data_IF_070872876203
#
_entry.id   IF_070872876203
#
_cell.length_a   1.000
_cell.length_b   1.000
_cell.length_c   1.000
_cell.angle_alpha   90.00
_cell.angle_beta   90.00
_cell.angle_gamma   90.00
#
_symmetry.space_group_name_H-M   'P 1'
#
loop_
_entity.id
_entity.type
_entity.pdbx_description
1 polymer ?
#
# COMPACT_ATOMS: atom_id res chain seq x y z
N UNK A 1 69.44 31.24 -11.72
CA UNK A 1 67.84 31.15 -11.86
C UNK A 1 67.38 31.17 -10.36
N UNK A 2 66.44 31.86 -9.85
CA UNK A 2 66.62 31.68 -8.73
C UNK A 2 65.28 30.78 -7.94
N UNK A 3 65.40 29.17 -7.39
CA UNK A 3 64.37 28.58 -7.26
C UNK A 3 63.23 28.74 -6.53
N UNK A 4 63.45 30.29 -5.76
CA UNK A 4 62.16 30.54 -5.08
C UNK A 4 60.96 31.18 -5.80
N UNK A 5 61.17 30.96 -7.21
CA UNK A 5 59.93 32.05 -8.37
C UNK A 5 59.21 30.42 -8.80
N UNK A 6 60.16 29.52 -8.85
CA UNK A 6 60.00 28.09 -9.38
C UNK A 6 58.61 28.04 -8.37
N UNK A 7 58.81 27.77 -7.09
CA UNK A 7 57.96 27.48 -5.66
C UNK A 7 57.06 28.40 -5.74
N UNK A 8 56.92 29.81 -6.19
CA UNK A 8 55.88 30.48 -5.88
C UNK A 8 54.62 30.63 -6.97
N UNK A 9 54.98 29.91 -8.03
CA UNK A 9 54.07 29.73 -9.43
C UNK A 9 53.47 28.21 -9.17
N UNK A 10 53.69 27.27 -8.52
CA UNK A 10 53.82 25.66 -8.04
C UNK A 10 52.11 25.98 -7.16
N UNK A 11 52.21 27.05 -6.40
CA UNK A 11 51.41 27.46 -5.72
C UNK A 11 49.98 27.82 -6.12
N UNK A 12 50.22 28.54 -7.26
CA UNK A 12 49.10 28.80 -7.74
C UNK A 12 47.85 28.22 -7.88
N UNK A 13 48.17 26.84 -8.41
CA UNK A 13 46.77 26.25 -8.85
C UNK A 13 46.03 25.38 -7.74
N UNK A 14 46.37 25.56 -6.28
CA UNK A 14 45.92 25.28 -5.46
C UNK A 14 44.97 26.18 -5.20
N UNK A 15 44.85 27.38 -5.29
CA UNK A 15 44.17 28.43 -4.65
C UNK A 15 42.48 28.45 -5.72
N UNK A 16 43.03 28.10 -6.81
CA UNK A 16 41.68 27.59 -7.67
C UNK A 16 40.89 26.82 -7.74
N UNK A 17 41.67 25.33 -7.28
CA UNK A 17 41.18 24.41 -6.41
C UNK A 17 40.02 24.28 -5.15
N UNK A 18 40.72 25.30 -5.05
CA UNK A 18 39.32 25.45 -3.44
C UNK A 18 38.45 25.83 -3.89
N UNK A 19 38.26 27.02 -4.60
CA UNK A 19 37.08 27.68 -5.28
C UNK A 19 36.11 26.43 -6.01
N UNK A 20 36.50 25.57 -6.59
CA UNK A 20 35.76 24.74 -7.11
C UNK A 20 34.83 23.67 -6.16
N UNK A 21 35.69 23.58 -4.69
CA UNK A 21 35.02 22.48 -4.00
C UNK A 21 33.66 23.43 -3.30
N UNK A 22 33.32 25.04 -3.50
CA UNK A 22 32.55 25.42 -3.26
C UNK A 22 31.09 25.52 -3.96
N UNK A 23 30.17 25.08 -3.85
CA UNK A 23 28.92 25.18 -4.72
C UNK A 23 27.48 26.42 -4.22
N UNK A 24 27.77 27.38 -4.68
CA UNK A 24 26.66 28.72 -4.23
C UNK A 24 27.16 28.89 -2.70
N UNK A 25 28.67 28.64 -2.60
CA UNK A 25 28.69 29.12 -0.75
C UNK A 25 28.65 27.84 0.08
N UNK A 26 28.41 26.56 -0.13
CA UNK A 26 28.11 25.24 0.34
C UNK A 26 29.29 24.56 0.28
N UNK A 27 29.45 23.86 0.57
CA UNK A 27 30.85 22.83 0.52
C UNK A 27 30.09 21.20 -0.39
N UNK A 28 31.30 20.61 -0.98
CA UNK A 28 30.61 19.59 -0.94
C UNK A 28 29.87 18.43 -0.17
N UNK A 29 30.22 18.56 0.94
CA UNK A 29 29.86 17.59 1.93
C UNK A 29 28.32 18.26 2.52
N UNK A 30 28.54 19.53 2.44
CA UNK A 30 27.26 20.25 2.81
C UNK A 30 26.33 19.90 1.71
N UNK A 31 26.74 19.93 0.34
CA UNK A 31 25.14 19.78 -0.59
C UNK A 31 25.14 18.11 -0.42
N UNK A 32 26.17 17.24 -0.36
CA UNK A 32 25.05 16.57 -0.11
C UNK A 32 24.58 15.61 0.78
N UNK A 33 25.07 15.96 1.80
CA UNK A 33 24.01 16.00 3.22
C UNK A 33 22.50 16.75 2.92
N UNK A 34 22.61 18.01 2.34
CA UNK A 34 21.55 18.18 1.84
C UNK A 34 20.33 17.80 1.06
N UNK A 35 20.84 17.09 -0.01
CA UNK A 35 20.32 15.82 -0.82
C UNK A 35 19.72 14.62 -0.73
N UNK A 36 20.82 14.03 1.04
CA UNK A 36 20.67 13.02 1.31
C UNK A 36 19.29 12.58 2.12
N UNK A 37 19.52 14.10 2.87
CA UNK A 37 18.70 14.37 3.90
C UNK A 37 16.68 14.64 3.18
N UNK A 38 16.59 15.63 2.20
CA UNK A 38 15.93 15.59 1.20
C UNK A 38 15.32 14.18 0.35
N UNK A 39 16.28 13.43 -0.17
CA UNK A 39 15.40 11.88 -0.33
C UNK A 39 15.10 11.28 0.85
N UNK A 40 15.52 11.62 2.39
CA UNK A 40 14.86 10.55 3.66
C UNK A 40 13.59 11.23 3.63
N UNK A 41 13.32 12.42 3.50
CA UNK A 41 12.06 13.03 4.21
C UNK A 41 10.95 13.09 2.70
N UNK A 42 11.41 12.21 1.61
CA UNK A 42 10.33 12.25 0.64
C UNK A 42 9.09 11.57 0.86
N UNK A 43 7.65 11.91 0.99
CA UNK A 43 6.54 10.87 1.19
C UNK A 43 6.98 9.30 0.65
N UNK A 44 7.12 8.29 1.31
CA UNK A 44 7.10 7.18 0.20
C UNK A 44 5.48 6.64 -0.06
N UNK A 45 4.88 7.70 -1.26
CA UNK A 45 3.58 7.08 -1.56
C UNK A 45 3.74 5.27 -2.10
N UNK A 46 3.22 4.61 -0.53
CA UNK A 46 3.14 3.23 -1.04
C UNK A 46 2.01 3.30 -2.31
N UNK A 47 2.54 2.94 -3.22
CA UNK A 47 1.96 2.38 -4.72
C UNK A 47 1.65 1.22 -4.67
N UNK A 48 0.34 0.85 -3.81
CA UNK A 48 0.19 -0.68 -4.48
C UNK A 48 -0.50 -0.61 -5.91
N UNK A 49 0.33 -0.78 -6.89
CA UNK A 49 0.22 -1.07 -7.83
C UNK A 49 -0.88 -1.98 -8.01
N UNK A 50 -2.22 -1.25 -8.48
CA UNK A 50 -3.22 -1.84 -9.43
C UNK A 50 -4.90 -1.79 -7.59
N UNK A 51 -4.49 -0.96 -6.72
CA UNK A 51 -5.07 -1.14 -5.35
C UNK A 51 -5.06 0.65 -5.24
N UNK A 52 -6.55 1.04 -5.82
CA UNK A 52 -6.84 2.32 -5.95
C UNK A 52 -8.04 2.56 -4.52
N UNK A 53 -8.00 3.68 -3.14
CA UNK A 53 -8.76 3.33 -2.42
C UNK A 53 -9.70 4.56 -2.67
N UNK A 54 -11.05 4.11 -2.57
CA UNK A 54 -11.97 5.65 -3.29
C UNK A 54 -12.77 5.18 -2.06
N UNK A 55 -12.41 5.86 -0.87
CA UNK A 55 -13.30 6.01 0.58
C UNK A 55 -12.38 6.10 1.50
N UNK A 56 -13.30 6.90 2.56
CA UNK A 56 -12.48 6.94 4.10
C UNK A 56 -12.40 6.12 5.07
N UNK A 57 -11.25 5.55 5.39
CA UNK A 57 -11.01 4.95 6.63
C UNK A 57 -9.97 4.11 6.27
N UNK A 58 -10.03 3.25 4.82
CA UNK A 58 -9.20 2.57 4.55
C UNK A 58 -7.78 3.21 3.80
N UNK A 59 -6.52 2.63 4.58
CA UNK A 59 -5.53 3.15 4.08
C UNK A 59 -4.38 2.35 3.30
N UNK A 60 -3.14 2.72 2.29
CA UNK A 60 -2.57 1.81 1.97
C UNK A 60 -1.34 1.98 2.40
N UNK A 61 -0.26 0.42 2.62
CA UNK A 61 1.15 0.44 2.95
C UNK A 61 1.76 -0.80 2.20
N UNK A 62 3.06 -1.20 2.83
CA UNK A 62 3.54 -1.88 2.23
C UNK A 62 4.59 -2.53 3.52
N UNK A 63 4.49 -3.78 3.26
CA UNK A 63 5.17 -4.85 3.73
C UNK A 63 6.84 -4.37 3.55
N UNK A 64 7.77 -4.81 4.39
CA UNK A 64 9.53 -4.60 4.18
C UNK A 64 9.85 -5.69 2.92
N UNK A 65 8.84 -6.50 2.52
CA UNK A 65 9.46 -6.83 1.08
C UNK A 65 8.66 -6.21 0.04
N UNK A 66 7.73 -5.22 0.06
CA UNK A 66 7.12 -4.73 -1.02
C UNK A 66 5.76 -5.41 -0.77
N UNK A 67 5.26 -6.23 -0.49
CA UNK A 67 3.61 -6.95 -0.71
C UNK A 67 3.06 -5.97 0.21
N UNK A 68 1.94 -5.28 -0.67
CA UNK A 68 0.84 -4.44 -0.34
C UNK A 68 -0.15 -4.51 0.56
N UNK A 69 -0.37 -3.68 1.24
CA UNK A 69 -0.76 -3.77 2.77
C UNK A 69 -2.12 -2.91 2.55
N UNK A 70 -3.68 -3.55 2.94
CA UNK A 70 -4.44 -2.80 2.84
C UNK A 70 -5.08 -3.02 4.27
N UNK A 71 -4.79 -1.63 5.23
CA UNK A 71 -5.27 -1.35 6.62
C UNK A 71 -6.27 -0.96 6.51
N UNK A 72 -7.29 -2.27 6.73
CA UNK A 72 -9.09 -2.03 6.47
C UNK A 72 -9.19 -1.18 7.37
N UNK A 73 -10.59 -0.41 7.26
CA UNK A 73 -11.71 0.45 8.09
C UNK A 73 -12.20 0.23 9.08
N UNK A 74 -12.14 0.63 10.08
CA UNK A 74 -12.89 0.40 11.30
C UNK A 74 -14.32 -0.43 10.93
N UNK A 75 -14.12 -1.80 11.69
CA UNK A 75 -15.25 -2.36 11.48
C UNK A 75 -16.73 -1.82 12.08
N UNK A 76 -17.62 -2.47 12.02
CA UNK A 76 -18.80 -1.24 12.23
C UNK A 76 -19.69 -2.24 13.60
N UNK A 77 -20.14 -2.35 14.42
CA UNK A 77 -20.87 -3.05 15.38
C UNK A 77 -21.09 -3.98 14.94
N UNK A 78 -21.30 -4.84 14.23
CA UNK A 78 -21.67 -6.28 13.36
C UNK A 78 -20.34 -6.82 12.95
N UNK A 79 -18.99 -6.42 12.96
CA UNK A 79 -18.20 -6.45 12.32
C UNK A 79 -17.51 -6.45 11.15
N UNK A 80 -18.51 -5.76 10.73
CA UNK A 80 -18.03 -5.20 9.01
C UNK A 80 -17.26 -4.57 8.66
N UNK A 81 -16.09 -4.48 8.31
CA UNK A 81 -15.15 -3.86 7.88
C UNK A 81 -15.16 -3.50 6.54
N UNK A 82 -16.05 -2.38 5.83
CA UNK A 82 -16.79 -1.65 4.56
C UNK A 82 -15.35 -0.79 3.49
N UNK A 83 -14.48 -1.52 2.55
CA UNK A 83 -13.77 -1.00 2.40
C UNK A 83 -13.97 -0.57 0.71
N UNK A 84 -13.67 0.89 -0.10
CA UNK A 84 -14.10 1.05 -1.18
C UNK A 84 -13.07 1.18 -2.23
N UNK A 85 -13.21 1.22 -3.39
CA UNK A 85 -12.30 1.09 -3.73
C UNK A 85 -12.39 1.04 -4.91
N UNK A 86 -11.77 2.36 -6.45
CA UNK A 86 -12.03 2.69 -7.26
C UNK A 86 -11.30 1.20 -8.27
N UNK A 87 -9.80 0.75 -7.94
CA UNK A 87 -9.55 -0.26 -8.80
C UNK A 87 -9.28 -1.18 -7.54
N UNK A 88 -9.00 -2.55 -7.81
CA UNK A 88 -8.72 -3.46 -6.83
C UNK A 88 -8.02 -4.72 -7.69
N UNK A 89 -6.47 -4.80 -7.66
CA UNK A 89 -5.71 -5.92 -8.40
C UNK A 89 -5.11 -6.84 -7.53
N UNK A 90 -4.75 -7.48 -7.70
CA UNK A 90 -3.63 -8.72 -7.15
C UNK A 90 -2.61 -8.93 -7.59
N UNK A 91 -1.24 -8.63 -7.52
CA UNK A 91 -0.29 -8.99 -7.99
C UNK A 91 0.16 -10.10 -7.67
N UNK A 92 1.14 -10.67 -8.71
CA UNK A 92 1.29 -12.35 -8.21
C UNK A 92 2.02 -12.33 -6.51
N UNK A 93 2.28 -10.72 -6.07
CA UNK A 93 3.32 -11.43 -5.26
C UNK A 93 2.21 -11.02 -3.86
N UNK A 94 0.76 -10.91 -4.19
CA UNK A 94 -0.22 -11.11 -3.09
C UNK A 94 -0.40 -9.85 -2.45
N UNK A 95 -1.53 -9.72 -1.71
CA UNK A 95 -2.12 -8.78 -0.83
C UNK A 95 -2.35 -9.00 0.87
N UNK A 96 -2.02 -7.91 1.54
CA UNK A 96 -2.40 -8.18 3.10
C UNK A 96 -3.10 -7.35 2.95
N UNK A 97 -4.60 -7.90 3.90
CA UNK A 97 -5.52 -6.75 4.53
C UNK A 97 -5.38 -7.51 6.39
N UNK A 98 -4.96 -6.08 6.33
CA UNK A 98 -4.53 -5.48 7.88
C UNK A 98 -5.55 -5.84 8.74
N UNK A 99 -5.88 -7.02 9.36
CA UNK A 99 -7.16 -7.19 10.27
C UNK A 99 -6.37 -6.70 11.49
N UNK A 100 -5.13 -6.57 11.99
CA UNK A 100 -4.33 -7.26 13.48
C UNK A 100 -4.58 -5.80 14.48
N UNK A 101 -4.68 -6.36 15.61
CA UNK A 101 -5.08 -5.64 16.35
C UNK A 101 -3.80 -5.20 17.47
N UNK A 102 -2.59 -6.03 17.70
CA UNK A 102 -1.53 -5.60 18.10
C UNK A 102 -0.60 -4.75 17.47
N UNK A 103 0.59 -4.52 18.18
CA UNK A 103 1.46 -3.70 17.79
C UNK A 103 2.53 -4.32 16.35
N UNK A 104 2.68 -5.71 16.30
CA UNK A 104 3.39 -6.06 15.08
C UNK A 104 2.63 -7.32 15.09
N UNK A 105 2.64 -8.13 13.85
CA UNK A 105 1.95 -8.89 13.52
C UNK A 105 2.78 -9.91 12.31
N UNK A 106 2.61 -11.45 12.72
CA UNK A 106 3.68 -11.61 11.77
C UNK A 106 2.34 -12.46 10.50
N UNK A 107 3.14 -12.71 9.16
CA UNK A 107 1.78 -12.57 8.51
C UNK A 107 2.94 -13.58 7.40
N UNK A 108 2.51 -14.46 6.71
CA UNK A 108 2.89 -15.52 5.55
C UNK A 108 3.76 -14.33 4.13
N UNK A 109 3.03 -13.53 3.83
CA UNK A 109 3.22 -12.97 2.67
C UNK A 109 4.27 -12.12 2.58
N UNK A 110 4.33 -11.29 3.98
CA UNK A 110 5.17 -10.18 4.28
C UNK A 110 5.88 -10.07 5.58
N UNK A 111 6.44 -10.95 5.86
CA UNK A 111 6.80 -11.41 7.20
C UNK A 111 6.13 -10.31 8.11
N UNK A 112 6.76 -9.65 9.30
CA UNK A 112 6.21 -8.94 10.46
C UNK A 112 5.92 -7.73 9.95
N UNK A 113 4.77 -6.81 10.47
CA UNK A 113 3.90 -6.07 9.95
C UNK A 113 3.69 -5.16 10.71
N UNK A 114 3.17 -3.91 11.10
CA UNK A 114 2.94 -2.92 12.08
C UNK A 114 1.20 -3.33 12.16
N UNK A 115 0.67 -3.32 13.29
CA UNK A 115 -0.93 -3.75 13.85
C UNK A 115 -1.71 -2.48 12.79
N UNK A 116 -2.55 -2.44 12.99
CA UNK A 116 -4.08 -1.32 11.99
C UNK A 116 -4.61 -0.77 13.27
N UNK A 117 -3.78 0.97 13.16
CA UNK A 117 -4.57 1.25 14.11
C UNK A 117 -6.12 1.85 13.51
N UNK A 118 -6.38 1.49 12.20
CA UNK A 118 -7.68 2.05 12.14
C UNK A 118 -8.53 1.43 12.37
N UNK A 119 -8.26 0.12 13.40
CA UNK A 119 -9.69 -0.96 14.20
C UNK A 119 -9.75 -0.60 15.04
N UNK A 120 -9.08 0.44 15.84
CA UNK A 120 -9.70 1.21 17.55
C UNK A 120 -9.41 -0.64 17.86
N UNK A 121 -8.53 -1.06 18.09
CA UNK A 121 -8.22 -2.33 19.04
C UNK A 121 -9.38 -3.70 18.87
N UNK A 122 -10.21 -3.64 17.67
CA UNK A 122 -11.36 -4.52 17.23
C UNK A 122 -11.45 -5.05 15.87
N UNK A 123 -10.97 -6.26 16.00
CA UNK A 123 -10.93 -6.61 14.30
C UNK A 123 -12.25 -7.15 13.97
N UNK A 124 -11.95 -7.32 12.70
CA UNK A 124 -13.12 -7.56 11.41
C UNK A 124 -13.72 -8.61 11.75
N UNK A 125 -14.81 -9.24 11.73
CA UNK A 125 -15.23 -10.94 11.36
C UNK A 125 -15.28 -11.11 9.66
N UNK A 126 -15.77 -9.72 9.31
CA UNK A 126 -16.46 -9.61 7.49
C UNK A 126 -15.42 -8.50 7.18
N UNK A 127 -14.89 -8.84 6.26
CA UNK A 127 -13.60 -7.60 5.35
C UNK A 127 -14.50 -7.50 4.42
N UNK A 128 -15.13 -6.33 3.48
CA UNK A 128 -16.06 -6.08 2.23
C UNK A 128 -14.79 -5.56 1.08
N UNK A 129 -14.49 -5.85 0.44
CA UNK A 129 -13.80 -4.78 -0.61
C UNK A 129 -14.59 -4.88 -1.50
N UNK A 130 -15.26 -3.29 -1.30
CA UNK A 130 -16.30 -2.80 -2.43
C UNK A 130 -15.13 -2.45 -3.92
N UNK A 131 -15.68 -2.75 -5.23
CA UNK A 131 -14.68 -1.76 -5.90
C UNK A 131 -16.39 -1.53 -7.43
N UNK A 132 -16.09 0.02 -7.25
CA UNK A 132 -16.91 1.04 -7.42
C UNK A 132 -16.18 1.61 -8.83
N UNK A 133 -15.08 1.46 -9.44
CA UNK A 133 -14.81 2.16 -10.53
C UNK A 133 -15.13 0.82 -11.45
N UNK A 134 -14.37 1.50 -13.02
CA UNK A 134 -15.24 1.10 -14.14
C UNK A 134 -14.11 -0.26 -14.84
N UNK A 135 -13.79 -0.92 -13.64
CA UNK A 135 -12.65 -1.80 -14.49
C UNK A 135 -12.66 -3.33 -13.58
N UNK A 136 -12.35 -4.51 -14.61
CA UNK A 136 -12.91 -5.63 -13.50
C UNK A 136 -11.34 -5.72 -12.69
N UNK A 137 -11.50 -6.51 -11.66
CA UNK A 137 -10.49 -6.75 -10.52
C UNK A 137 -9.96 -8.65 -11.30
N UNK A 138 -8.37 -8.22 -11.37
CA UNK A 138 -7.87 -9.32 -11.44
C UNK A 138 -6.72 -9.78 -10.42
N UNK A 139 -7.11 -10.91 -9.97
CA UNK A 139 -6.38 -11.64 -8.67
C UNK A 139 -5.21 -12.51 -9.01
N UNK A 140 -4.11 -12.76 -9.44
CA UNK A 140 -3.23 -13.10 -9.64
C UNK A 140 -2.24 -13.60 -8.65
N UNK A 141 -2.39 -13.46 -7.10
CA UNK A 141 -2.05 -14.03 -6.38
C UNK A 141 -2.69 -14.01 -5.21
N UNK A 142 -2.09 -14.65 -3.81
CA UNK A 142 -2.66 -14.35 -2.40
C UNK A 142 -2.73 -13.46 -1.99
N UNK A 143 -4.62 -13.35 -1.18
CA UNK A 143 -4.70 -12.47 -0.31
C UNK A 143 -4.62 -13.04 1.05
N UNK A 144 -3.98 -12.53 2.41
CA UNK A 144 -3.92 -12.71 3.38
C UNK A 144 -4.56 -12.05 4.40
N UNK A 145 -5.12 -12.31 4.98
CA UNK A 145 -5.82 -11.95 6.53
C UNK A 145 -4.85 -11.82 7.44
N UNK A 146 -4.30 -10.77 8.06
CA UNK A 146 -3.18 -10.20 8.92
C UNK A 146 -4.03 -10.64 10.16
N UNK A 147 -3.33 -11.00 11.38
CA UNK A 147 -4.30 -11.13 12.40
C UNK A 147 -5.19 -12.19 12.67
N UNK A 148 -6.43 -11.80 13.65
CA UNK A 148 -7.33 -12.34 13.54
C UNK A 148 -8.60 -13.00 12.15
N UNK A 149 -8.75 -13.92 11.56
CA UNK A 149 -9.62 -14.51 10.61
C UNK A 149 -10.62 -13.69 10.36
N UNK A 150 -10.84 -13.93 9.35
CA UNK A 150 -12.23 -12.92 8.78
C UNK A 150 -12.45 -13.72 7.23
N UNK A 151 -13.72 -13.36 6.84
CA UNK A 151 -14.72 -13.75 5.98
C UNK A 151 -13.90 -12.86 4.93
N UNK A 152 -13.78 -12.71 3.57
CA UNK A 152 -13.28 -11.73 2.58
C UNK A 152 -14.21 -11.88 1.46
N UNK A 153 -14.86 -10.45 1.25
CA UNK A 153 -15.70 -10.70 0.24
C UNK A 153 -15.10 -9.40 -0.75
N UNK A 154 -14.90 -9.82 -2.23
CA UNK A 154 -14.73 -9.10 -3.31
C UNK A 154 -15.76 -9.15 -3.70
N UNK A 155 -16.15 -7.38 -4.20
CA UNK A 155 -17.28 -7.42 -4.76
C UNK A 155 -17.10 -6.28 -5.50
N UNK A 156 -17.10 -7.30 -7.15
CA UNK A 156 -16.47 -5.74 -8.70
C UNK A 156 -17.85 -5.90 -9.48
N UNK A 157 -18.57 -5.10 -9.86
CA UNK A 157 -20.09 -5.45 -11.40
C UNK A 157 -19.28 -5.45 -11.89
N UNK A 158 -17.92 -5.08 -12.44
CA UNK A 158 -17.13 -4.97 -14.11
C UNK A 158 -16.30 -6.62 -14.22
N UNK A 159 -16.12 -7.15 -12.80
CA UNK A 159 -15.89 -8.53 -13.20
C UNK A 159 -14.84 -8.90 -12.16
N UNK A 160 -14.84 -10.24 -11.64
CA UNK A 160 -13.80 -10.64 -10.75
C UNK A 160 -12.99 -11.89 -11.58
N UNK A 161 -11.76 -11.68 -11.77
CA UNK A 161 -11.21 -13.30 -11.74
C UNK A 161 -9.95 -13.70 -11.55
N UNK A 162 -10.17 -14.80 -11.03
CA UNK A 162 -9.42 -15.50 -10.41
C UNK A 162 -8.41 -16.37 -11.11
N UNK A 163 -6.67 -16.01 -11.12
CA UNK A 163 -5.93 -16.41 -11.86
C UNK A 163 -4.53 -16.51 -11.27
N UNK A 164 -4.74 -17.62 -10.39
CA UNK A 164 -3.52 -17.91 -9.15
C UNK A 164 -3.68 -17.37 -8.25
N UNK A 165 -5.41 -17.16 -7.96
CA UNK A 165 -5.24 -16.14 -6.67
C UNK A 165 -5.58 -17.44 -5.33
N UNK A 166 -5.60 -17.36 -4.18
CA UNK A 166 -5.90 -18.17 -3.22
C UNK A 166 -5.99 -16.98 -1.61
N UNK A 167 -6.10 -17.83 -0.77
CA UNK A 167 -6.68 -16.88 0.43
C UNK A 167 -5.84 -17.82 1.86
N UNK A 168 -5.23 -17.11 2.35
CA UNK A 168 -4.47 -17.20 3.91
C UNK A 168 -5.47 -16.18 5.11
N UNK A 169 -5.58 -17.42 6.06
CA UNK A 169 -6.21 -16.94 7.13
C UNK A 169 -7.61 -16.58 6.92
N UNK A 170 -8.22 -17.05 5.93
CA UNK A 170 -9.68 -16.51 5.43
C UNK A 170 -10.36 -17.76 5.71
N UNK A 171 -11.53 -18.14 6.46
CA UNK A 171 -12.08 -19.60 6.67
C UNK A 171 -13.20 -19.41 5.87
N UNK A 172 -13.71 -18.41 4.85
CA UNK A 172 -14.92 -17.89 3.64
C UNK A 172 -14.11 -16.61 2.79
N UNK A 173 -14.14 -17.31 0.97
CA UNK A 173 -14.23 -16.12 0.68
C UNK A 173 -14.57 -15.83 -0.31
N UNK A 174 -15.73 -14.80 -0.98
CA UNK A 174 -16.53 -14.94 -1.77
C UNK A 174 -16.31 -13.69 -2.89
N UNK A 175 -16.02 -14.20 -4.12
CA UNK A 175 -16.03 -12.77 -5.54
C UNK A 175 -17.38 -13.54 -5.99
N UNK A 176 -17.68 -12.06 -6.27
CA UNK A 176 -19.01 -11.89 -6.78
C UNK A 176 -18.84 -10.44 -8.09
N UNK A 177 -19.80 -10.71 -8.91
CA UNK A 177 -20.09 -9.58 -9.61
C UNK A 177 -21.59 -8.51 -9.38
N UNK A 178 -22.43 -8.81 -8.12
CA UNK A 178 -23.13 -8.33 -7.33
C UNK A 178 -22.86 -7.05 -6.42
N UNK A 179 -23.64 -6.15 -6.50
CA UNK A 179 -23.18 -4.99 -5.59
C UNK A 179 -24.16 -5.57 -4.13
N UNK A 180 -23.29 -5.22 -3.23
CA UNK A 180 -23.26 -6.04 -2.02
C UNK A 180 -25.09 -4.74 -1.41
N UNK A 181 -25.69 -5.78 -0.72
CA UNK A 181 -26.58 -4.72 -0.16
C UNK A 181 -26.51 -5.27 1.47
N UNK A 182 -26.09 -3.85 2.26
CA UNK A 182 -25.93 -4.01 3.74
C UNK A 182 -27.20 -3.47 4.54
N UNK A 183 -27.70 -4.64 5.44
CA UNK A 183 -28.95 -4.03 6.15
C UNK A 183 -28.68 -4.42 7.85
N UNK A 184 -28.83 -3.16 8.67
CA UNK A 184 -28.41 -4.17 10.20
C UNK A 184 -27.10 -4.16 10.32
N UNK A 185 -25.80 -3.37 9.32
CA UNK A 185 -24.61 -3.58 9.36
C UNK A 185 -23.80 -5.00 8.80
N UNK A 186 -24.69 -5.24 7.85
CA UNK A 186 -24.52 -6.68 7.72
C UNK A 186 -24.74 -7.23 6.34
N UNK A 187 -23.78 -7.76 5.25
CA UNK A 187 -23.98 -7.70 4.02
C UNK A 187 -24.66 -9.21 3.63
N UNK A 188 -26.37 -8.75 3.22
CA UNK A 188 -27.07 -9.48 3.44
C UNK A 188 -27.37 -10.30 1.87
N UNK A 189 -27.29 -9.44 1.33
CA UNK A 189 -27.24 -10.18 -0.48
C UNK A 189 -25.94 -9.07 -1.34
N UNK A 190 -26.88 -9.78 -2.59
CA UNK A 190 -25.98 -9.25 -3.65
C UNK A 190 -26.83 -8.96 -4.73
N UNK A 191 -26.99 -7.80 -5.17
CA UNK A 191 -27.94 -7.08 -5.91
C UNK A 191 -27.46 -7.86 -7.48
N UNK A 192 -27.79 -7.60 -8.04
CA UNK A 192 -27.02 -7.92 -9.42
C UNK A 192 -27.40 -6.94 -10.05
N UNK A 193 -26.33 -6.54 -10.30
CA UNK A 193 -26.21 -5.59 -11.35
C UNK A 193 -27.96 -5.69 -12.41
N UNK A 194 -28.74 -5.44 -11.98
CA UNK A 194 -29.09 -5.50 -13.23
C UNK A 194 -28.19 -5.64 -13.98
N UNK A 195 -28.79 -6.31 -14.00
CA UNK A 195 -28.37 -7.27 -15.33
C UNK A 195 -28.99 -6.28 -16.63
N UNK A 196 -28.26 -5.56 -17.11
CA UNK A 196 -29.14 -4.86 -18.19
C UNK A 196 -30.33 -5.98 -19.09
N UNK A 197 -31.24 -5.75 -19.06
CA UNK A 197 -32.59 -6.25 -20.06
C UNK A 197 -31.73 -6.65 -21.43
N UNK A 198 -31.40 -8.02 -21.33
CA UNK A 198 -30.93 -8.61 -22.87
C UNK A 198 -32.46 -8.39 -23.80
N UNK A 199 -32.05 -7.34 -24.62
CA UNK A 199 -33.28 -7.52 -25.62
C UNK A 199 -32.92 -7.90 -27.16
#
# INVERSE_FOLDING_TARGET
>A
MDVRQFAFLARQPSATLQARDTFWGLSKRGLAFILANVMFWQPVVAIADGIVVNGSGTTLGQAGNGVPIVNIATPNGSGLSHNKFSDYNVGQQGVILNNATGRTQETQLGGIILGNSNLGGRAANVILNEVNGGSPSQLKGYTEVAGQAAHVIVANPYGVTCNGCGFINTPKATLTTGKPVIENGQVQRYXXXXXGTWR
#
